data_IF_113085163007
#
_entry.id   IF_113085163007
#
_cell.length_a   1.000
_cell.length_b   1.000
_cell.length_c   1.000
_cell.angle_alpha   90.00
_cell.angle_beta   90.00
_cell.angle_gamma   90.00
#
_symmetry.space_group_name_H-M   'P 1'
#
loop_
_entity.id
_entity.type
_entity.pdbx_description
1 polymer ?
#
# COMPACT_ATOMS: atom_id res chain seq x y z
N UNK A 1 -23.10 -15.66 -42.07
CA UNK A 1 -23.61 -14.45 -40.70
C UNK A 1 -23.61 -14.94 -39.10
N UNK A 2 -22.45 -14.68 -38.90
CA UNK A 2 -21.71 -15.04 -37.46
C UNK A 2 -22.47 -14.11 -36.15
N UNK A 3 -23.50 -14.93 -35.75
CA UNK A 3 -23.93 -14.56 -34.52
C UNK A 3 -22.94 -14.26 -33.20
N UNK A 4 -23.07 -12.60 -32.60
CA UNK A 4 -22.50 -12.17 -31.52
C UNK A 4 -23.07 -12.76 -30.21
N UNK A 5 -21.75 -13.54 -29.67
CA UNK A 5 -22.32 -13.81 -28.17
C UNK A 5 -22.56 -12.37 -27.36
N UNK A 6 -23.50 -12.01 -26.93
CA UNK A 6 -23.38 -10.64 -26.05
C UNK A 6 -23.14 -10.89 -24.47
N UNK A 7 -22.41 -10.59 -23.89
CA UNK A 7 -21.73 -11.15 -22.75
C UNK A 7 -22.43 -10.13 -21.45
N UNK A 8 -23.34 -10.65 -20.21
CA UNK A 8 -23.94 -9.43 -19.62
C UNK A 8 -22.60 -8.85 -19.13
N UNK A 9 -22.77 -7.65 -19.19
CA UNK A 9 -22.14 -6.58 -18.23
C UNK A 9 -22.55 -6.88 -16.65
N UNK A 10 -21.67 -7.20 -15.82
CA UNK A 10 -21.54 -6.73 -14.38
C UNK A 10 -21.68 -5.76 -14.36
N UNK A 11 -22.41 -4.82 -14.19
CA UNK A 11 -22.80 -3.59 -13.16
C UNK A 11 -23.12 -3.58 -11.89
N UNK A 12 -21.80 -3.80 -10.73
CA UNK A 12 -22.32 -3.60 -9.50
C UNK A 12 -22.12 -2.11 -9.30
N UNK A 13 -23.44 -1.45 -8.71
CA UNK A 13 -23.38 -0.02 -8.55
C UNK A 13 -22.65 -0.23 -6.92
N UNK A 14 -22.13 0.84 -7.08
CA UNK A 14 -21.67 1.20 -5.51
C UNK A 14 -22.18 2.09 -5.05
N UNK A 15 -23.14 1.59 -4.23
CA UNK A 15 -24.14 2.35 -3.19
C UNK A 15 -23.22 3.10 -2.49
N UNK A 16 -23.08 4.02 -2.11
CA UNK A 16 -22.76 5.34 -1.41
C UNK A 16 -23.33 4.80 0.41
N UNK A 17 -22.79 4.16 1.32
CA UNK A 17 -23.25 4.14 2.24
C UNK A 17 -23.09 5.67 3.06
N UNK A 18 -23.73 6.66 3.06
CA UNK A 18 -24.23 7.49 4.45
C UNK A 18 -22.51 7.72 4.90
N UNK A 19 -23.02 9.17 4.62
CA UNK A 19 -22.14 10.17 5.95
C UNK A 19 -23.57 10.29 6.98
N UNK A 20 -23.27 9.17 8.53
CA UNK A 20 -24.03 9.44 9.21
C UNK A 20 -23.40 10.53 10.22
N UNK A 21 -23.99 11.73 10.64
CA UNK A 21 -23.68 12.80 11.30
C UNK A 21 -23.17 11.88 13.04
N UNK A 22 -22.10 11.66 13.73
CA UNK A 22 -22.44 11.42 14.99
C UNK A 22 -22.12 12.64 16.32
N UNK A 23 -23.07 12.52 17.11
CA UNK A 23 -23.36 13.07 18.23
C UNK A 23 -21.87 13.82 19.00
N UNK A 24 -22.05 14.97 19.68
CA UNK A 24 -20.98 15.62 20.37
C UNK A 24 -21.34 15.68 21.66
N UNK A 25 -20.46 14.79 22.50
CA UNK A 25 -20.67 14.96 24.07
C UNK A 25 -19.45 14.93 24.65
N UNK A 26 -19.45 14.90 26.16
CA UNK A 26 -19.12 15.97 26.63
C UNK A 26 -17.49 15.79 27.16
N UNK A 27 -16.69 17.50 27.36
CA UNK A 27 -15.90 17.46 28.01
C UNK A 27 -16.03 17.62 29.76
N UNK A 28 -15.35 17.86 30.83
CA UNK A 28 -13.76 17.22 31.09
C UNK A 28 -13.58 16.23 32.23
N UNK A 29 -13.07 15.86 32.40
CA UNK A 29 -12.81 15.73 33.95
C UNK A 29 -11.26 15.87 34.10
N UNK A 30 -10.83 16.15 35.32
CA UNK A 30 -9.75 16.83 36.33
C UNK A 30 -9.89 15.75 37.26
N UNK A 31 -8.54 14.65 37.38
CA UNK A 31 -8.22 14.34 38.79
C UNK A 31 -6.49 13.47 37.90
N UNK A 32 -6.30 14.26 39.35
CA UNK A 32 -4.55 13.75 39.49
C UNK A 32 -3.74 12.76 39.38
N UNK A 33 -2.29 12.85 38.77
CA UNK A 33 -1.38 11.82 38.65
C UNK A 33 -1.66 10.26 39.63
N UNK A 34 -1.45 9.14 38.91
CA UNK A 34 -0.60 7.98 39.36
C UNK A 34 0.19 7.32 38.23
N UNK A 35 1.68 7.13 38.86
CA UNK A 35 2.47 6.76 37.76
C UNK A 35 2.05 5.58 37.36
N UNK A 36 1.85 5.38 35.73
CA UNK A 36 1.86 4.06 35.11
C UNK A 36 3.28 4.43 34.15
N UNK A 37 4.07 3.28 34.72
CA UNK A 37 4.94 2.72 33.82
C UNK A 37 4.63 2.52 31.99
N UNK A 38 5.14 3.50 31.63
CA UNK A 38 4.92 3.68 29.78
C UNK A 38 5.47 1.88 29.61
N UNK A 39 5.32 0.93 28.89
CA UNK A 39 6.05 0.26 28.08
C UNK A 39 6.28 0.90 27.12
N UNK A 40 7.81 0.95 27.17
CA UNK A 40 8.71 1.54 26.39
C UNK A 40 8.16 1.02 25.11
N UNK A 41 7.24 1.81 24.07
CA UNK A 41 7.01 1.67 22.62
C UNK A 41 8.25 2.39 22.01
N UNK A 42 9.35 0.79 22.29
CA UNK A 42 10.29 0.47 20.87
C UNK A 42 9.61 0.55 19.40
N UNK A 43 9.48 1.62 19.44
CA UNK A 43 8.37 2.27 17.92
C UNK A 43 10.11 1.45 17.43
N UNK A 44 10.24 0.67 16.74
CA UNK A 44 11.41 -0.16 15.48
C UNK A 44 11.34 1.09 14.50
N UNK A 45 12.14 2.32 14.57
CA UNK A 45 12.07 3.20 13.54
C UNK A 45 12.90 2.65 12.40
N UNK A 46 12.39 1.63 12.21
CA UNK A 46 12.96 0.64 10.81
C UNK A 46 13.32 2.47 9.64
N UNK A 47 14.80 2.63 10.00
CA UNK A 47 15.07 3.24 8.89
C UNK A 47 14.33 3.29 7.59
N UNK A 48 14.19 4.09 7.21
CA UNK A 48 13.39 4.40 5.65
C UNK A 48 14.46 4.40 5.04
N UNK A 49 14.87 2.98 4.17
CA UNK A 49 15.94 2.58 3.75
C UNK A 49 16.25 3.86 2.21
N UNK A 50 17.59 4.32 2.83
CA UNK A 50 18.26 4.76 1.50
C UNK A 50 17.95 4.68 -0.01
N UNK A 51 16.86 4.74 -0.73
CA UNK A 51 17.16 3.79 -1.56
C UNK A 51 18.11 4.65 -3.07
N UNK A 52 19.75 3.74 -2.80
CA UNK A 52 20.54 4.54 -4.26
C UNK A 52 19.57 4.93 -5.28
N UNK A 53 20.54 5.95 -6.10
CA UNK A 53 20.26 6.99 -7.07
C UNK A 53 20.65 5.75 -8.33
N UNK A 54 21.69 5.08 -8.22
CA UNK A 54 21.30 3.68 -9.54
C UNK A 54 19.69 3.01 -9.75
N UNK A 55 19.30 2.74 -8.06
CA UNK A 55 18.22 1.82 -7.38
C UNK A 55 17.08 2.75 -8.35
N UNK A 56 17.31 3.75 -7.61
CA UNK A 56 15.85 4.81 -8.39
C UNK A 56 15.84 5.51 -9.95
N UNK A 57 17.10 5.20 -10.44
CA UNK A 57 16.76 5.85 -11.60
C UNK A 57 16.30 4.42 -12.68
N UNK A 58 16.59 2.86 -12.16
CA UNK A 58 16.38 2.07 -12.52
C UNK A 58 14.72 1.57 -12.49
N UNK A 59 14.03 1.80 -11.50
CA UNK A 59 12.63 1.91 -11.13
C UNK A 59 12.10 3.32 -11.84
N UNK A 60 12.19 3.82 -11.86
CA UNK A 60 12.17 5.49 -12.88
C UNK A 60 11.88 4.81 -14.10
N UNK A 61 12.83 3.93 -14.73
CA UNK A 61 13.05 3.50 -16.06
C UNK A 61 11.74 2.35 -16.41
N UNK A 62 10.86 1.70 -15.53
CA UNK A 62 10.08 1.40 -16.00
C UNK A 62 8.63 2.09 -15.88
N UNK A 63 7.84 2.24 -16.51
CA UNK A 63 6.45 3.10 -17.41
C UNK A 63 5.58 2.23 -17.15
N UNK A 64 4.47 2.33 -15.93
CA UNK A 64 3.46 1.11 -15.58
C UNK A 64 2.14 2.13 -16.44
N UNK A 65 2.17 2.85 -16.97
CA UNK A 65 1.64 3.48 -18.66
C UNK A 65 1.04 2.25 -19.59
N UNK A 66 2.34 1.82 -19.90
CA UNK A 66 2.35 0.57 -21.22
C UNK A 66 1.41 -0.44 -21.34
N UNK A 67 0.33 -0.37 -22.27
CA UNK A 67 -0.48 -1.18 -21.96
C UNK A 67 0.17 -2.75 -21.90
N UNK A 68 -0.71 -3.79 -21.98
CA UNK A 68 -0.47 -5.33 -21.32
C UNK A 68 0.67 -5.75 -22.61
N UNK A 69 -0.06 -5.39 -23.38
CA UNK A 69 0.48 -6.59 -24.63
C UNK A 69 2.06 -6.23 -25.59
N UNK A 70 2.42 -4.20 -24.33
CA UNK A 70 2.94 -3.96 -24.96
C UNK A 70 4.09 -4.38 -24.18
N UNK A 71 3.79 -4.61 -23.04
CA UNK A 71 4.82 -4.70 -21.68
C UNK A 71 5.77 -5.80 -21.49
N UNK A 72 6.71 -5.32 -21.23
CA UNK A 72 8.32 -5.80 -20.62
C UNK A 72 7.90 -6.15 -19.00
N UNK A 73 8.28 -7.71 -19.25
CA UNK A 73 8.81 -7.97 -17.54
C UNK A 73 10.14 -6.61 -17.12
N UNK A 74 9.76 -6.24 -16.01
CA UNK A 74 11.12 -5.27 -15.60
C UNK A 74 12.13 -6.08 -15.37
N UNK A 75 13.37 -5.09 -15.43
CA UNK A 75 15.01 -5.84 -15.61
C UNK A 75 15.53 -6.93 -14.55
N UNK A 76 16.18 -7.57 -15.42
CA UNK A 76 16.20 -9.37 -14.18
C UNK A 76 17.13 -8.40 -12.99
N UNK A 77 17.70 -7.67 -13.11
CA UNK A 77 18.34 -6.87 -11.91
C UNK A 77 17.36 -6.63 -10.56
N UNK A 78 15.76 -6.63 -11.01
CA UNK A 78 14.80 -6.56 -9.91
C UNK A 78 15.16 -7.74 -8.90
N UNK A 79 14.84 -9.14 -10.08
CA UNK A 79 14.98 -10.27 -8.88
C UNK A 79 15.95 -10.94 -8.88
N UNK A 80 17.65 -10.11 -9.00
CA UNK A 80 18.51 -10.91 -8.62
C UNK A 80 19.81 -9.78 -7.76
N UNK A 81 18.86 -8.54 -7.98
CA UNK A 81 20.08 -8.00 -6.66
C UNK A 81 18.93 -7.56 -4.98
N UNK A 82 19.71 -8.09 -4.27
CA UNK A 82 19.28 -8.37 -2.93
C UNK A 82 18.31 -6.90 -2.09
N UNK A 83 19.43 -5.85 -3.08
CA UNK A 83 18.62 -4.28 -2.37
C UNK A 83 16.75 -4.06 -3.00
N UNK A 84 16.76 -5.00 -4.10
CA UNK A 84 14.95 -4.66 -4.35
C UNK A 84 14.40 -5.30 -3.81
N UNK A 85 14.94 -6.25 -3.07
CA UNK A 85 13.98 -7.13 -1.90
C UNK A 85 14.06 -6.19 -0.77
N UNK A 86 14.65 -5.49 -0.51
CA UNK A 86 14.93 -4.59 0.88
C UNK A 86 13.83 -3.72 0.66
N UNK A 87 13.62 -2.94 -0.60
CA UNK A 87 12.95 -1.67 -1.07
C UNK A 87 11.46 -2.60 -1.34
N UNK A 88 11.33 -3.95 -1.45
CA UNK A 88 9.98 -4.76 -1.49
C UNK A 88 9.26 -4.47 -0.29
N UNK A 89 10.02 -5.25 0.59
CA UNK A 89 9.76 -5.48 2.11
C UNK A 89 9.39 -4.20 2.62
N UNK A 90 9.88 -2.71 2.09
CA UNK A 90 9.51 -1.89 3.17
C UNK A 90 8.45 -1.55 2.25
N UNK A 91 8.14 -1.13 1.16
CA UNK A 91 6.88 -0.68 -0.08
C UNK A 91 5.92 -1.48 -0.01
N UNK A 92 5.91 -3.15 -0.39
CA UNK A 92 4.72 -3.77 -1.20
C UNK A 92 4.80 -4.65 0.44
N UNK A 93 5.47 -5.84 0.92
CA UNK A 93 5.07 -6.54 1.38
C UNK A 93 4.38 -5.80 2.85
N UNK A 94 5.32 -5.16 3.44
CA UNK A 94 4.74 -4.84 4.96
C UNK A 94 3.52 -4.18 5.19
N UNK A 95 2.89 -3.16 4.09
CA UNK A 95 2.26 -2.58 3.47
C UNK A 95 0.41 -2.96 2.72
N UNK A 96 1.06 -4.35 2.35
CA UNK A 96 -0.29 -5.01 1.35
C UNK A 96 -0.95 -5.95 2.30
N UNK A 97 -2.34 -6.83 2.34
CA UNK A 97 -2.74 -7.66 2.24
C UNK A 97 -1.92 -9.24 2.19
N UNK A 98 -1.47 -9.90 3.43
CA UNK A 98 -0.90 -11.47 2.88
C UNK A 98 -1.85 -12.23 3.49
N UNK A 99 -2.50 -13.18 2.46
CA UNK A 99 -2.67 -14.17 2.88
C UNK A 99 -2.34 -15.34 3.34
N UNK A 100 -2.68 -16.27 4.58
CA UNK A 100 -2.65 -17.32 5.56
C UNK A 100 -3.45 -17.88 5.64
#
# INVERSE_FOLDING_TARGET
>A
MASALLLPQCSLPFSNLASGSLPSRPGPCKSSASSTRSPSSTTSLRPSLQIPDRLRREIDSFDPKIPLDEAHTPPSSWYTDPLFLDIEFDRVFYRGWQAV
#
